data_IF_475141588838
#
_entry.id   IF_475141588838
#
_cell.length_a   1.000
_cell.length_b   1.000
_cell.length_c   1.000
_cell.angle_alpha   90.00
_cell.angle_beta   90.00
_cell.angle_gamma   90.00
#
_symmetry.space_group_name_H-M   'P 1'
#
loop_
_entity.id
_entity.type
_entity.pdbx_description
1 polymer ?
#
# COMPACT_ATOMS: atom_id res chain seq x y z
N UNK A 1 -15.33 -25.05 5.57
CA UNK A 1 -16.37 -23.89 4.38
C UNK A 1 -16.15 -23.11 4.47
N UNK A 2 -16.09 -22.31 3.04
CA UNK A 2 -15.71 -20.70 3.29
C UNK A 2 -17.19 -20.15 3.24
N UNK A 3 -17.50 -19.35 4.75
CA UNK A 3 -18.42 -18.60 4.95
C UNK A 3 -18.57 -17.34 4.21
N UNK A 4 -19.57 -17.53 2.91
CA UNK A 4 -19.77 -16.84 2.24
C UNK A 4 -20.24 -15.31 2.56
N UNK A 5 -19.83 -14.37 2.90
CA UNK A 5 -20.61 -12.86 3.03
C UNK A 5 -21.14 -11.91 2.22
N UNK A 6 -22.18 -11.16 1.61
CA UNK A 6 -22.29 -10.54 0.67
C UNK A 6 -22.38 -8.68 0.91
N UNK A 7 -21.74 -7.89 0.81
CA UNK A 7 -21.31 -6.71 0.68
C UNK A 7 -21.81 -6.05 -0.65
N UNK A 8 -22.70 -4.80 -0.23
CA UNK A 8 -23.76 -3.95 -1.06
C UNK A 8 -22.96 -2.67 -1.39
N UNK A 9 -22.30 -2.92 -2.64
CA UNK A 9 -21.30 -1.58 -3.43
C UNK A 9 -22.17 -0.75 -4.63
N UNK A 10 -21.79 0.22 -5.01
CA UNK A 10 -22.19 0.65 -5.87
C UNK A 10 -21.75 0.19 -7.11
N UNK A 11 -22.39 0.49 -8.69
CA UNK A 11 -21.86 -0.15 -9.45
C UNK A 11 -20.85 0.68 -9.84
N UNK A 12 -20.67 1.90 -9.82
CA UNK A 12 -19.62 2.59 -10.27
C UNK A 12 -18.17 2.34 -9.36
N UNK A 13 -18.13 1.59 -7.99
CA UNK A 13 -17.03 1.01 -7.75
C UNK A 13 -16.92 -0.40 -7.80
N UNK A 14 -18.07 -1.30 -8.53
CA UNK A 14 -17.54 -2.45 -9.05
C UNK A 14 -16.64 -2.50 -10.56
N UNK A 15 -17.39 -1.48 -10.93
CA UNK A 15 -16.25 -1.37 -12.51
C UNK A 15 -15.08 -1.01 -12.15
N UNK A 16 -14.52 -0.05 -10.98
CA UNK A 16 -13.18 -0.12 -10.32
C UNK A 16 -12.72 -1.17 -9.78
N UNK A 17 -12.98 -2.12 -8.98
CA UNK A 17 -12.74 -3.57 -8.88
C UNK A 17 -12.20 -4.62 -9.79
N UNK A 18 -13.53 -4.35 -11.19
CA UNK A 18 -13.16 -5.28 -12.62
C UNK A 18 -11.63 -4.83 -12.93
N UNK A 19 -11.13 -3.43 -12.70
CA UNK A 19 -10.41 -2.94 -13.56
C UNK A 19 -9.52 -3.26 -12.90
N UNK A 20 -9.36 -3.10 -11.47
CA UNK A 20 -7.97 -3.36 -10.75
C UNK A 20 -7.70 -4.76 -10.49
N UNK A 21 -9.08 -5.77 -10.73
CA UNK A 21 -8.93 -7.36 -11.03
C UNK A 21 -7.92 -7.40 -12.23
N UNK A 22 -7.89 -6.72 -13.06
CA UNK A 22 -7.33 -7.00 -14.32
C UNK A 22 -5.46 -6.36 -13.83
N UNK A 23 -5.52 -5.50 -13.36
CA UNK A 23 -4.19 -4.66 -13.31
C UNK A 23 -3.19 -5.37 -12.69
N UNK A 24 -4.48 -6.26 -11.33
CA UNK A 24 -3.17 -6.67 -10.47
C UNK A 24 -3.02 -8.47 -10.74
N UNK A 25 -3.69 -9.24 -11.63
CA UNK A 25 -3.82 -10.11 -12.16
C UNK A 25 -4.44 -10.70 -11.26
N UNK A 26 -5.51 -10.54 -10.44
CA UNK A 26 -6.54 -10.92 -9.37
C UNK A 26 -7.71 -11.95 -10.00
N UNK A 27 -7.63 -13.39 -9.44
CA UNK A 27 -8.28 -14.27 -9.75
C UNK A 27 -9.91 -13.64 -9.30
N UNK A 28 -9.92 -13.29 -8.07
CA UNK A 28 -11.26 -13.05 -7.23
C UNK A 28 -11.43 -11.61 -6.87
N UNK A 29 -12.10 -10.84 -6.53
CA UNK A 29 -12.78 -9.61 -5.42
C UNK A 29 -12.20 -9.83 -4.16
N UNK A 30 -12.46 -11.03 -3.66
CA UNK A 30 -11.41 -11.39 -2.30
C UNK A 30 -9.61 -11.28 -2.17
N UNK A 31 -9.35 -11.53 -3.40
CA UNK A 31 -7.68 -11.32 -3.85
C UNK A 31 -7.56 -10.01 -3.71
N UNK A 32 -8.16 -9.53 -4.73
CA UNK A 32 -7.73 -7.84 -5.00
C UNK A 32 -8.12 -7.24 -3.30
N UNK A 33 -9.36 -7.07 -2.76
CA UNK A 33 -9.02 -6.83 -1.26
C UNK A 33 -7.95 -7.21 -0.43
N UNK A 34 -7.53 -8.40 -0.40
CA UNK A 34 -6.56 -8.45 0.26
C UNK A 34 -5.02 -7.63 -0.30
N UNK A 35 -4.90 -7.93 -1.64
CA UNK A 35 -3.74 -7.20 -1.83
C UNK A 35 -4.33 -5.49 -1.81
N UNK A 36 -4.90 -4.78 -1.57
CA UNK A 36 -5.48 -3.42 -1.08
C UNK A 36 -5.09 -2.95 0.16
N UNK A 37 -5.71 -4.34 1.04
CA UNK A 37 -5.64 -4.21 2.53
C UNK A 37 -3.95 -4.63 3.00
N UNK A 38 -3.26 -5.15 2.45
CA UNK A 38 -1.53 -5.65 2.06
C UNK A 38 -0.99 -4.19 2.03
N UNK A 39 -1.48 -3.74 0.73
CA UNK A 39 -0.82 -2.79 0.46
C UNK A 39 -0.99 -1.58 0.95
N UNK A 40 -2.35 -0.95 1.81
CA UNK A 40 -2.61 0.22 2.77
C UNK A 40 -1.30 0.03 4.09
N UNK A 41 -1.45 -1.37 4.62
CA UNK A 41 -0.63 -1.82 5.77
C UNK A 41 1.05 -1.66 5.66
N UNK A 42 1.46 -1.98 4.53
CA UNK A 42 2.53 -1.59 4.10
C UNK A 42 3.09 -0.49 4.24
N UNK A 43 3.57 0.53 5.33
CA UNK A 43 4.32 1.33 5.89
C UNK A 43 4.99 1.72 4.33
N UNK A 44 3.95 2.62 3.38
CA UNK A 44 4.91 3.31 1.94
C UNK A 44 6.38 3.59 2.75
N UNK A 45 7.68 2.88 2.27
CA UNK A 45 8.80 2.98 2.47
C UNK A 45 9.22 4.09 2.32
N UNK A 46 9.65 4.70 3.68
CA UNK A 46 9.61 6.15 4.18
C UNK A 46 9.29 7.10 3.03
N UNK A 47 8.66 8.01 3.66
CA UNK A 47 9.35 9.36 2.79
C UNK A 47 10.35 9.94 3.08
N UNK A 48 11.43 9.06 3.77
CA UNK A 48 13.15 9.30 3.41
C UNK A 48 13.05 9.20 2.15
N UNK A 49 12.52 8.31 1.11
CA UNK A 49 12.87 8.16 -0.24
C UNK A 49 11.88 9.17 -0.83
N UNK A 50 11.73 10.81 -0.80
CA UNK A 50 11.32 11.89 -1.93
C UNK A 50 12.62 12.39 -2.01
N UNK A 51 13.40 12.21 -1.27
CA UNK A 51 15.00 12.90 -1.63
C UNK A 51 15.86 11.55 -1.36
N UNK A 52 15.91 10.86 -2.82
CA UNK A 52 16.73 9.69 -3.04
C UNK A 52 18.62 10.09 -3.32
N UNK A 53 18.89 11.11 -2.93
CA UNK A 53 20.22 11.66 -2.94
C UNK A 53 20.39 12.04 -2.15
N UNK A 54 19.44 12.04 -0.53
CA UNK A 54 19.89 12.70 1.04
C UNK A 54 20.82 11.32 1.60
N UNK A 55 22.02 12.02 1.79
CA UNK A 55 22.94 10.61 2.70
C UNK A 55 22.85 10.34 3.64
N UNK A 56 22.94 9.66 4.21
CA UNK A 56 22.27 8.61 5.58
C UNK A 56 22.72 9.86 6.74
N UNK A 57 22.16 9.88 7.78
CA UNK A 57 22.72 11.01 8.54
C UNK A 57 23.68 10.31 9.65
N UNK A 58 24.90 10.35 9.21
CA UNK A 58 25.88 10.14 10.33
C UNK A 58 25.75 11.22 11.42
N UNK A 59 25.89 10.55 12.44
CA UNK A 59 26.06 11.57 13.35
C UNK A 59 27.52 12.36 13.62
N UNK A 60 27.97 13.64 13.51
CA UNK A 60 29.24 14.14 13.71
C UNK A 60 29.48 13.64 14.99
N UNK A 61 30.74 12.78 15.15
CA UNK A 61 31.27 12.65 16.95
C UNK A 61 31.40 13.97 17.42
N UNK A 62 31.97 15.43 16.99
CA UNK A 62 31.68 16.77 17.44
C UNK A 62 30.63 17.16 18.04
N UNK A 63 30.53 17.62 19.20
CA UNK A 63 29.67 18.23 19.78
C UNK A 63 30.16 19.93 19.59
N UNK A 64 29.53 20.49 19.15
CA UNK A 64 29.79 21.80 18.76
C UNK A 64 29.38 22.56 19.91
N UNK A 65 29.73 22.78 20.95
CA UNK A 65 29.42 23.09 21.97
C UNK A 65 30.71 23.23 22.55
N UNK A 66 31.83 23.77 22.56
CA UNK A 66 33.25 24.43 23.25
C UNK A 66 32.58 26.27 23.77
#
# INVERSE_FOLDING_TARGET
MIVATTIRISKKLLQELENLKREKDAKSYEEVIKKLIEESKRLKKSHFGSLPKLEKFEREEIDRFD
#
